data_IF_480250240709
#
_entry.id   IF_480250240709
#
_cell.length_a   1.000
_cell.length_b   1.000
_cell.length_c   1.000
_cell.angle_alpha   90.00
_cell.angle_beta   90.00
_cell.angle_gamma   90.00
#
_symmetry.space_group_name_H-M   'P 1'
#
loop_
_entity.id
_entity.type
_entity.pdbx_description
1 polymer ?
#
# COMPACT_ATOMS: atom_id res chain seq x y z
N UNK A 1 19.83 20.31 9.53
CA UNK A 1 19.82 18.75 8.97
C UNK A 1 18.45 18.16 9.17
N UNK A 2 17.74 17.70 8.30
CA UNK A 2 16.08 17.51 7.94
C UNK A 2 15.64 16.19 9.08
N UNK A 3 15.58 16.89 9.59
CA UNK A 3 14.71 15.49 11.16
C UNK A 3 13.81 14.45 10.50
N UNK A 4 13.57 14.82 9.30
CA UNK A 4 12.34 13.24 8.53
C UNK A 4 12.77 12.56 8.02
N UNK A 5 14.01 12.10 8.13
CA UNK A 5 15.10 11.05 7.02
C UNK A 5 14.57 10.08 8.31
N UNK A 6 14.27 8.69 7.71
CA UNK A 6 14.23 7.47 8.48
C UNK A 6 15.21 6.75 9.02
N UNK A 7 15.51 6.11 10.12
CA UNK A 7 17.08 6.32 10.20
C UNK A 7 17.56 4.66 9.38
N UNK A 8 16.86 4.16 8.86
CA UNK A 8 17.46 3.04 7.58
C UNK A 8 17.18 3.20 6.57
N UNK A 9 17.10 4.84 6.23
CA UNK A 9 17.14 5.09 4.49
C UNK A 9 18.42 5.18 3.78
N UNK A 10 18.75 4.23 2.86
CA UNK A 10 20.28 4.29 2.00
C UNK A 10 20.18 6.09 1.21
N UNK A 11 20.99 6.58 0.98
CA UNK A 11 20.94 7.79 0.31
C UNK A 11 20.28 7.54 -1.08
N UNK A 12 19.64 6.59 -1.40
CA UNK A 12 18.25 6.13 -2.61
C UNK A 12 17.29 5.45 -2.30
N UNK A 13 17.01 6.23 -1.41
CA UNK A 13 15.28 5.62 -1.19
C UNK A 13 14.44 6.90 -1.11
N UNK A 14 13.02 6.36 -1.35
CA UNK A 14 12.08 7.16 -1.10
C UNK A 14 11.15 6.85 -0.19
N UNK A 15 10.68 7.61 0.62
CA UNK A 15 9.56 7.35 1.96
C UNK A 15 8.47 8.07 2.32
N UNK A 16 6.82 7.68 2.39
CA UNK A 16 6.07 8.31 3.26
C UNK A 16 5.68 8.03 4.52
N UNK A 17 5.44 8.76 5.20
CA UNK A 17 4.79 8.20 6.51
C UNK A 17 3.78 9.04 6.57
N UNK A 18 2.05 8.03 6.78
CA UNK A 18 0.93 8.30 7.18
C UNK A 18 0.73 8.21 8.72
N UNK A 19 -0.19 9.31 8.83
CA UNK A 19 -0.99 8.73 10.36
C UNK A 19 -1.74 7.66 10.16
N UNK A 20 -2.39 6.84 11.47
CA UNK A 20 -3.12 5.54 10.85
C UNK A 20 -3.19 5.56 12.50
N UNK A 21 -5.27 5.62 12.43
CA UNK A 21 -5.70 5.97 13.59
C UNK A 21 -5.60 4.08 14.44
N UNK A 22 -5.29 3.42 14.11
CA UNK A 22 -4.82 1.85 14.68
C UNK A 22 -3.78 1.76 16.33
N UNK A 23 -3.89 1.51 16.96
CA UNK A 23 -2.84 1.20 17.75
C UNK A 23 -1.80 0.31 16.86
N UNK A 24 -0.51 0.22 17.40
CA UNK A 24 0.46 0.19 16.63
C UNK A 24 0.43 -1.51 16.77
N UNK A 25 0.09 -2.24 17.35
CA UNK A 25 -0.03 -4.29 17.56
C UNK A 25 -1.08 -4.47 16.66
N UNK A 26 -2.10 -3.42 16.52
CA UNK A 26 -3.17 -4.04 16.15
C UNK A 26 -3.24 -3.76 14.21
N UNK A 27 -1.89 -2.13 14.20
CA UNK A 27 -1.76 -2.16 12.92
C UNK A 27 -1.02 -3.02 12.11
N UNK A 28 0.06 -3.89 13.20
CA UNK A 28 0.97 -5.02 12.32
C UNK A 28 0.34 -6.01 12.16
N UNK A 29 -1.15 -6.13 13.11
CA UNK A 29 -1.82 -7.69 12.86
C UNK A 29 -2.49 -7.39 11.11
N UNK A 30 -2.94 -5.85 10.74
CA UNK A 30 -4.07 -5.94 9.60
C UNK A 30 -2.81 -6.10 8.86
N UNK A 31 -1.39 -5.40 8.97
CA UNK A 31 -0.26 -5.24 7.87
C UNK A 31 0.27 -7.16 7.64
N UNK A 32 -0.01 -7.57 7.92
CA UNK A 32 0.17 -9.14 8.22
C UNK A 32 -0.57 -9.33 6.49
N UNK A 33 -1.57 -9.07 6.08
CA UNK A 33 -2.41 -8.96 4.87
C UNK A 33 -1.86 -8.33 3.96
N UNK A 34 -0.24 -8.51 3.17
CA UNK A 34 0.59 -7.97 2.16
C UNK A 34 -0.26 -7.50 1.37
N UNK A 35 -1.07 -8.47 0.59
CA UNK A 35 -1.88 -8.60 -0.94
C UNK A 35 -2.86 -7.58 -0.71
N UNK A 36 -3.72 -6.99 0.73
CA UNK A 36 -4.49 -6.04 1.06
C UNK A 36 -3.75 -4.60 0.52
N UNK A 37 -2.42 -4.70 1.50
CA UNK A 37 -1.82 -3.24 1.42
C UNK A 37 -1.40 -2.77 -0.12
N UNK A 38 -0.65 -4.03 -1.12
CA UNK A 38 -0.61 -3.77 -2.65
C UNK A 38 -1.63 -3.35 -3.21
N UNK A 39 -2.83 -3.99 -2.61
CA UNK A 39 -4.27 -4.10 -3.18
C UNK A 39 -4.67 -2.64 -3.53
N UNK A 40 -4.33 -2.07 -2.75
CA UNK A 40 -4.57 -0.53 -1.95
C UNK A 40 -4.50 0.53 -2.85
N UNK A 41 -2.66 0.12 -3.56
CA UNK A 41 -2.30 1.37 -4.48
C UNK A 41 -2.67 1.28 -5.65
N UNK A 42 -3.37 2.97 -6.04
CA UNK A 42 -4.04 3.32 -6.78
C UNK A 42 -3.51 3.17 -8.53
N UNK A 43 -2.51 2.78 -8.15
CA UNK A 43 -1.84 2.87 -9.60
C UNK A 43 -1.28 1.45 -9.86
N UNK A 44 -1.58 0.20 -9.22
CA UNK A 44 -1.86 -1.07 -8.95
C UNK A 44 -2.40 -1.45 -9.15
N UNK A 45 -3.05 -2.66 -10.61
CA UNK A 45 -3.90 -3.35 -10.35
C UNK A 45 -2.99 -4.79 -10.35
N UNK A 46 -3.85 -5.59 -9.50
CA UNK A 46 -3.23 -7.21 -9.67
C UNK A 46 -4.04 -8.22 -10.18
N UNK A 47 -3.86 -8.45 -11.74
CA UNK A 47 -4.61 -9.64 -11.85
C UNK A 47 -4.39 -10.99 -11.25
N UNK A 48 -3.25 -11.24 -10.88
CA UNK A 48 -3.06 -12.88 -9.85
C UNK A 48 -1.82 -11.97 -8.86
N UNK A 49 -2.33 -13.27 -8.02
CA UNK A 49 -1.83 -12.84 -6.64
C UNK A 49 -1.74 -14.56 -6.33
N UNK A 50 -0.10 -14.88 -6.13
CA UNK A 50 -0.02 -16.29 -5.32
C UNK A 50 0.83 -16.46 -4.74
N UNK A 51 0.86 -17.41 -3.37
CA UNK A 51 1.88 -17.69 -2.15
C UNK A 51 2.59 -18.88 -2.73
N UNK A 52 4.08 -18.56 -2.74
CA UNK A 52 4.52 -19.54 -3.26
C UNK A 52 5.65 -20.30 -2.73
N UNK A 53 5.37 -20.08 -1.42
CA UNK A 53 6.32 -20.38 -0.16
C UNK A 53 5.20 -19.42 1.17
N UNK A 54 6.06 -20.08 2.30
CA UNK A 54 5.59 -19.41 3.31
C UNK A 54 5.84 -18.06 3.54
N UNK A 55 6.94 -16.96 3.16
CA UNK A 55 7.08 -16.08 3.09
C UNK A 55 7.16 -15.47 1.68
N UNK A 56 6.87 -16.55 0.24
CA UNK A 56 7.48 -15.84 -0.78
C UNK A 56 6.12 -15.46 -1.95
N UNK A 57 6.04 -15.12 -2.55
CA UNK A 57 4.96 -14.59 -3.27
C UNK A 57 5.29 -14.36 -4.77
N UNK A 58 4.78 -14.90 -5.49
CA UNK A 58 4.57 -14.61 -7.14
C UNK A 58 3.10 -13.53 -7.50
N UNK A 59 3.03 -12.40 -8.35
CA UNK A 59 2.04 -11.24 -8.53
C UNK A 59 2.44 -11.31 -9.81
N UNK A 60 1.45 -11.15 -10.90
CA UNK A 60 1.26 -10.15 -11.82
C UNK A 60 0.15 -8.87 -12.20
N UNK A 61 0.32 -7.62 -11.98
CA UNK A 61 0.67 -6.28 -12.15
C UNK A 61 0.34 -5.77 -13.29
N UNK A 62 -0.86 -4.60 -13.39
CA UNK A 62 -0.54 -3.90 -14.55
C UNK A 62 -0.42 -2.89 -13.81
N UNK A 63 0.26 -1.86 -14.19
CA UNK A 63 0.32 -0.42 -13.80
C UNK A 63 -0.28 0.47 -14.19
N UNK A 64 -1.60 1.04 -13.63
CA UNK A 64 -2.35 1.68 -14.16
C UNK A 64 -1.76 3.36 -14.88
N UNK A 65 -0.39 3.65 -14.64
CA UNK A 65 0.30 4.76 -14.82
C UNK A 65 0.75 5.10 -16.59
N UNK A 66 1.25 3.54 -17.15
CA UNK A 66 1.63 3.51 -18.51
C UNK A 66 1.49 2.20 -18.78
N UNK A 67 0.31 1.37 -18.11
CA UNK A 67 -0.09 0.16 -18.77
C UNK A 67 0.14 -0.71 -19.16
N UNK A 68 1.59 -0.65 -18.26
CA UNK A 68 2.73 -1.89 -18.46
C UNK A 68 2.39 -3.38 -17.28
N UNK A 69 1.88 -4.38 -17.93
CA UNK A 69 2.10 -5.64 -17.28
C UNK A 69 3.34 -6.07 -16.61
N UNK A 70 3.69 -6.68 -15.33
CA UNK A 70 4.61 -7.09 -15.07
C UNK A 70 4.50 -7.95 -14.15
N UNK A 71 5.58 -8.79 -14.40
CA UNK A 71 5.37 -9.80 -13.47
C UNK A 71 6.56 -10.55 -12.43
N UNK A 72 6.21 -10.33 -11.22
CA UNK A 72 7.02 -9.92 -10.29
C UNK A 72 7.13 -11.69 -9.23
N UNK A 73 8.58 -11.66 -8.37
CA UNK A 73 8.54 -12.40 -7.68
C UNK A 73 9.28 -11.93 -5.98
N UNK A 74 8.39 -12.18 -5.14
CA UNK A 74 8.93 -11.53 -3.97
C UNK A 74 9.09 -11.96 -2.53
N UNK A 75 9.95 -11.39 -1.48
CA UNK A 75 9.68 -12.32 -0.42
C UNK A 75 9.50 -11.35 0.63
N UNK A 76 9.14 -11.64 1.74
CA UNK A 76 8.22 -11.09 3.24
C UNK A 76 8.73 -11.47 4.15
N UNK A 77 9.93 -10.75 4.60
CA UNK A 77 10.40 -11.14 6.08
C UNK A 77 10.14 -9.71 6.77
N UNK A 78 10.36 -10.71 8.17
CA UNK A 78 10.32 -9.31 9.37
C UNK A 78 11.36 -8.17 9.11
N UNK A 79 10.53 -6.94 9.86
CA UNK A 79 11.69 -5.65 9.30
C UNK A 79 11.52 -5.03 10.78
N UNK A 80 12.12 -4.08 10.44
CA UNK A 80 12.64 -3.09 12.30
C UNK A 80 11.12 -3.09 13.25
N UNK A 81 11.32 -3.62 14.38
CA UNK A 81 10.17 -2.73 14.93
C UNK A 81 8.87 -4.17 14.96
N UNK A 82 8.26 -3.57 14.71
CA UNK A 82 6.95 -4.67 14.18
C UNK A 82 6.58 -4.37 13.05
N UNK A 83 7.41 -3.78 12.10
CA UNK A 83 7.31 -3.91 10.89
C UNK A 83 8.12 -5.03 9.73
N UNK A 84 7.67 -5.11 8.58
CA UNK A 84 8.08 -6.06 7.66
C UNK A 84 8.89 -5.46 6.30
N UNK A 85 9.50 -6.73 6.13
CA UNK A 85 10.15 -5.97 4.53
C UNK A 85 10.12 -6.95 3.17
N UNK A 86 9.80 -6.43 2.45
CA UNK A 86 9.68 -7.03 0.91
C UNK A 86 10.42 -6.78 -0.42
N UNK A 87 11.18 -7.99 0.10
CA UNK A 87 12.23 -8.11 -0.95
C UNK A 87 12.22 -8.70 -2.36
N UNK A 88 12.40 -7.69 -3.42
CA UNK A 88 11.80 -8.04 -4.67
C UNK A 88 13.03 -8.72 -5.54
N UNK A 89 12.22 -10.09 -6.42
CA UNK A 89 13.76 -10.97 -6.87
C UNK A 89 14.38 -10.10 -8.55
N UNK A 90 13.04 -8.85 -8.73
CA UNK A 90 13.47 -7.95 -9.77
C UNK A 90 13.01 -6.60 -9.65
N UNK A 91 12.87 -5.96 -10.79
CA UNK A 91 12.31 -4.91 -10.92
C UNK A 91 12.98 -3.70 -10.92
N UNK A 92 12.49 -2.46 -10.12
CA UNK A 92 12.92 -1.03 -10.26
C UNK A 92 13.43 -1.30 -8.57
N UNK A 93 12.61 -1.58 -7.90
CA UNK A 93 12.69 -1.83 -6.37
C UNK A 93 13.85 -2.72 -6.08
N UNK A 94 14.77 -2.71 -4.90
CA UNK A 94 15.03 -3.41 -4.10
C UNK A 94 14.16 -4.45 -3.02
N UNK A 95 13.88 -3.13 -2.43
CA UNK A 95 13.10 -3.29 -1.60
C UNK A 95 11.95 -2.49 -0.69
N UNK A 96 10.92 -2.77 -0.09
CA UNK A 96 10.17 -1.95 0.51
C UNK A 96 10.02 -2.35 1.89
N UNK A 97 10.47 -1.44 2.58
CA UNK A 97 10.09 -1.60 3.97
C UNK A 97 8.82 -0.81 4.56
N UNK A 98 8.15 -1.43 5.16
CA UNK A 98 6.85 -1.19 6.39
C UNK A 98 7.51 -0.91 7.53
N UNK A 99 7.80 0.34 8.19
CA UNK A 99 7.85 0.77 9.56
C UNK A 99 6.80 1.08 10.34
N UNK A 100 6.35 0.79 11.46
CA UNK A 100 5.43 0.70 12.16
C UNK A 100 5.69 1.39 13.48
N UNK A 101 5.09 2.70 14.04
CA UNK A 101 5.89 3.33 15.02
C UNK A 101 4.28 4.04 16.14
N UNK A 102 3.94 3.34 17.46
CA UNK A 102 3.32 3.96 18.18
C UNK A 102 3.48 5.46 18.12
N UNK A 103 2.25 6.38 18.15
CA UNK A 103 1.97 7.66 18.14
C UNK A 103 0.94 8.65 19.04
N UNK A 104 0.94 9.71 18.99
CA UNK A 104 0.11 9.76 20.70
C UNK A 104 -1.32 9.70 19.71
N UNK A 105 -2.20 9.88 19.28
CA UNK A 105 -3.45 9.13 18.60
C UNK A 105 -3.03 8.30 17.57
N UNK A 106 -3.06 7.03 17.94
CA UNK A 106 -2.48 5.41 16.85
C UNK A 106 -1.39 5.47 16.66
N UNK A 107 -1.06 5.10 15.17
CA UNK A 107 0.65 4.52 15.02
C UNK A 107 0.73 5.75 14.13
N UNK A 108 2.23 5.46 13.26
CA UNK A 108 2.60 6.05 12.44
C UNK A 108 2.77 5.18 11.43
N UNK A 109 2.67 4.78 9.86
CA UNK A 109 3.12 3.84 8.84
C UNK A 109 4.13 4.22 7.97
N UNK A 110 5.18 3.83 8.27
CA UNK A 110 6.63 4.21 6.99
C UNK A 110 6.28 3.24 5.92
N UNK A 111 6.34 3.81 4.83
CA UNK A 111 6.58 3.06 3.58
C UNK A 111 8.12 3.67 3.30
N UNK A 112 8.80 3.05 3.13
CA UNK A 112 10.39 2.82 2.73
C UNK A 112 10.83 2.56 1.23
N UNK A 113 10.97 3.20 0.15
CA UNK A 113 11.16 2.22 -1.50
C UNK A 113 13.38 2.23 -1.42
N UNK A 114 13.42 1.09 -1.19
CA UNK A 114 15.23 1.28 -1.47
C UNK A 114 15.04 0.86 -2.98
N UNK A 115 16.11 1.55 -3.71
CA UNK A 115 16.66 1.79 -5.08
C UNK A 115 18.18 1.25 -5.15
N UNK A 116 18.83 0.56 -4.12
CA UNK A 116 20.17 0.87 -4.19
C UNK A 116 20.39 -0.52 -5.33
N UNK A 117 21.03 -0.14 -6.04
CA UNK A 117 21.84 -0.78 -7.19
C UNK A 117 21.55 -0.26 -8.58
N UNK A 118 20.53 0.69 -8.52
CA UNK A 118 19.54 1.42 -9.81
C UNK A 118 21.27 2.45 -10.62
N UNK A 119 21.66 2.20 -11.56
CA UNK A 119 22.58 3.40 -12.28
C UNK A 119 21.38 4.93 -11.99
N UNK A 120 22.04 6.17 -11.47
CA UNK A 120 22.33 7.42 -11.48
C UNK A 120 21.51 7.88 -12.38
N UNK A 121 21.43 7.66 -13.47
CA UNK A 121 20.81 8.21 -14.69
C UNK A 121 19.51 7.60 -14.46
N UNK A 122 19.12 6.38 -14.12
CA UNK A 122 17.60 5.60 -14.41
C UNK A 122 17.01 6.02 -13.30
N UNK A 123 17.57 6.49 -11.75
CA UNK A 123 16.67 6.64 -11.27
C UNK A 123 16.64 8.52 -11.06
N UNK A 124 17.27 9.25 -12.00
CA UNK A 124 17.29 10.53 -11.80
C UNK A 124 15.52 10.78 -13.29
N UNK A 125 15.67 9.90 -14.19
CA UNK A 125 14.60 9.52 -14.76
C UNK A 125 13.36 9.12 -14.56
N UNK A 126 13.64 9.16 -13.43
CA UNK A 126 11.81 8.29 -12.97
C UNK A 126 11.46 8.46 -11.34
N UNK A 127 12.65 9.59 -10.48
CA UNK A 127 12.19 10.33 -9.10
C UNK A 127 10.74 10.65 -9.19
N UNK A 128 10.86 11.71 -10.18
CA UNK A 128 9.09 12.36 -10.01
C UNK A 128 8.11 11.33 -10.29
N UNK A 129 8.04 10.50 -10.56
CA UNK A 129 6.87 9.15 -11.02
C UNK A 129 6.95 8.50 -9.43
N UNK A 130 8.46 7.93 -9.31
CA UNK A 130 8.39 6.75 -8.02
C UNK A 130 7.85 7.89 -6.78
N UNK A 131 8.31 9.02 -6.48
CA UNK A 131 7.44 9.99 -5.47
C UNK A 131 5.99 9.80 -5.64
N UNK A 132 5.58 10.24 -6.45
CA UNK A 132 4.00 10.82 -6.75
C UNK A 132 3.16 9.13 -6.68
N UNK A 133 3.82 8.18 -7.04
CA UNK A 133 3.39 6.77 -6.77
C UNK A 133 3.40 6.30 -5.29
N UNK A 134 4.13 6.34 -4.54
CA UNK A 134 4.51 6.37 -2.89
C UNK A 134 3.95 7.07 -2.69
N UNK A 135 3.54 8.02 -3.00
CA UNK A 135 2.80 9.08 -1.85
C UNK A 135 1.51 8.90 -1.98
N UNK A 136 0.83 8.68 -3.62
CA UNK A 136 -0.49 8.39 -3.52
C UNK A 136 -0.81 6.64 -3.22
N UNK A 137 -0.03 6.03 -2.84
CA UNK A 137 -0.14 4.56 -2.56
C UNK A 137 -0.54 5.35 -0.51
N UNK A 138 0.43 5.24 0.02
CA UNK A 138 0.40 6.06 1.59
C UNK A 138 -0.93 6.88 2.30
N UNK A 139 -1.53 7.80 0.52
CA UNK A 139 -2.57 8.27 1.08
C UNK A 139 -3.79 7.51 0.94
N UNK A 140 -4.09 6.73 0.27
CA UNK A 140 -4.76 5.19 -0.41
C UNK A 140 -4.84 4.38 1.16
N UNK A 141 -3.28 3.98 1.42
CA UNK A 141 -3.11 2.89 3.01
C UNK A 141 -3.67 3.88 4.14
N UNK A 142 -3.95 5.25 4.68
CA UNK A 142 -4.37 5.81 5.50
C UNK A 142 -5.93 5.96 5.38
N UNK A 143 -6.33 5.74 4.01
CA UNK A 143 -7.96 5.86 4.15
C UNK A 143 -8.13 4.51 4.12
N UNK A 144 -7.93 3.57 3.87
CA UNK A 144 -8.01 2.13 4.22
C UNK A 144 -8.65 1.76 4.99
N UNK A 145 -7.09 2.21 6.40
CA UNK A 145 -6.74 1.85 7.51
C UNK A 145 -8.39 2.58 8.29
N UNK A 146 -8.76 4.01 8.14
CA UNK A 146 -9.37 5.05 8.62
C UNK A 146 -11.02 4.66 7.99
N UNK A 147 -10.85 3.71 6.84
CA UNK A 147 -12.42 2.84 6.83
C UNK A 147 -12.53 1.65 7.96
N UNK A 148 -11.38 1.05 7.88
CA UNK A 148 -11.77 -0.10 8.92
C UNK A 148 -12.00 -0.19 10.13
N UNK A 149 -11.26 1.07 10.42
CA UNK A 149 -11.65 1.82 12.07
C UNK A 149 -12.95 1.98 12.05
N UNK A 150 -13.29 2.78 11.11
CA UNK A 150 -14.74 3.89 11.49
C UNK A 150 -15.48 2.50 11.53
N UNK A 151 -15.98 1.88 10.38
CA UNK A 151 -16.83 0.97 10.21
C UNK A 151 -16.68 -0.63 11.06
N UNK A 152 -15.99 -0.35 11.84
CA UNK A 152 -15.41 -1.77 12.67
C UNK A 152 -16.71 -2.25 13.16
N UNK A 153 -17.32 -1.40 13.86
CA UNK A 153 -18.86 -1.69 14.11
C UNK A 153 -20.28 -2.43 13.35
N UNK A 154 -19.87 -2.20 12.32
CA UNK A 154 -20.43 -3.22 11.31
C UNK A 154 -20.38 -4.72 10.55
N UNK A 155 -21.22 -5.57 11.38
CA UNK A 155 -20.90 -6.64 10.88
C UNK A 155 -20.19 -7.03 9.39
N UNK A 156 -19.61 -7.83 9.16
CA UNK A 156 -19.35 -8.24 7.96
C UNK A 156 -18.26 -7.40 7.20
N UNK A 157 -17.94 -6.00 7.64
CA UNK A 157 -17.63 -4.67 6.85
C UNK A 157 -16.28 -5.33 6.19
N UNK A 158 -15.30 -5.67 7.73
CA UNK A 158 -14.08 -6.30 7.54
C UNK A 158 -13.82 -7.33 5.79
N UNK A 159 -14.94 -7.95 5.89
CA UNK A 159 -15.09 -9.21 4.73
C UNK A 159 -15.19 -8.36 3.69
N UNK A 160 -15.90 -7.38 3.54
CA UNK A 160 -16.22 -6.63 2.49
C UNK A 160 -15.33 -5.89 1.77
N UNK A 161 -14.36 -5.17 2.53
CA UNK A 161 -13.22 -4.84 2.43
C UNK A 161 -12.33 -5.47 1.49
N UNK A 162 -11.85 -6.45 1.95
CA UNK A 162 -11.38 -7.28 1.44
C UNK A 162 -11.22 -8.49 0.73
N UNK A 163 -12.33 -8.92 0.53
CA UNK A 163 -13.36 -10.02 -0.42
C UNK A 163 -13.30 -8.90 -1.92
N UNK A 164 -14.52 -7.52 -1.83
CA UNK A 164 -14.46 -7.22 -2.62
C UNK A 164 -14.37 -5.40 -3.09
N UNK A 165 -14.22 -4.93 -2.17
CA UNK A 165 -13.41 -3.72 -2.23
C UNK A 165 -12.31 -3.71 -2.89
N UNK A 166 -11.09 -4.14 -1.91
CA UNK A 166 -9.38 -4.29 -2.43
C UNK A 166 -9.22 -5.24 -3.24
N UNK A 167 -10.17 -6.05 -4.08
CA UNK A 167 -9.93 -6.80 -5.02
C UNK A 167 -10.12 -6.06 -6.58
N UNK A 168 -11.11 -5.27 -6.29
CA UNK A 168 -11.16 -4.45 -7.25
C UNK A 168 -10.63 -3.32 -8.29
N UNK A 169 -10.92 -3.37 -9.78
CA UNK A 169 -9.94 -2.30 -10.45
C UNK A 169 -10.27 -1.17 -9.93
N UNK A 170 -9.21 -0.22 -10.13
CA UNK A 170 -9.70 1.10 -9.56
C UNK A 170 -10.63 2.31 -9.91
N UNK A 171 -10.83 1.52 -11.19
CA UNK A 171 -12.06 2.71 -12.54
C UNK A 171 -12.66 1.95 -11.65
N UNK A 172 -13.62 0.60 -11.37
CA UNK A 172 -14.51 0.02 -11.05
C UNK A 172 -14.99 0.29 -9.42
N UNK A 173 -14.02 0.51 -8.53
CA UNK A 173 -13.97 1.24 -7.09
C UNK A 173 -14.61 3.01 -7.26
N UNK A 174 -14.14 3.76 -8.39
CA UNK A 174 -14.85 5.03 -8.68
C UNK A 174 -16.60 4.78 -9.23
N UNK A 175 -16.68 4.06 -9.99
CA UNK A 175 -18.04 3.53 -10.60
C UNK A 175 -18.96 3.21 -9.46
N UNK A 176 -18.58 1.90 -8.64
CA UNK A 176 -19.23 1.70 -7.58
C UNK A 176 -19.93 3.17 -6.49
N UNK A 177 -18.82 3.66 -6.61
CA UNK A 177 -19.05 4.91 -5.32
C UNK A 177 -20.21 5.99 -6.19
N UNK A 178 -19.94 6.14 -7.60
CA UNK A 178 -20.79 7.20 -8.24
C UNK A 178 -22.31 6.34 -7.98
N UNK A 179 -22.30 5.22 -8.28
CA UNK A 179 -23.73 4.49 -8.19
C UNK A 179 -24.40 4.30 -6.68
N UNK A 180 -23.44 4.24 -5.41
CA UNK A 180 -24.02 4.95 -4.61
C UNK A 180 -24.05 5.75 -4.08
N UNK A 181 -23.66 7.17 -4.58
CA UNK A 181 -23.72 8.22 -4.59
C UNK A 181 -25.34 8.89 -4.92
N UNK A 182 -25.31 8.24 -6.30
CA UNK A 182 -26.61 8.37 -6.81
C UNK A 182 -27.84 7.94 -6.29
N UNK A 183 -27.69 6.69 -5.48
CA UNK A 183 -29.01 6.40 -4.80
C UNK A 183 -29.18 6.62 -3.49
N UNK A 184 -28.48 7.04 -3.13
CA UNK A 184 -28.30 7.74 -2.15
C UNK A 184 -28.89 8.85 -2.27
N UNK A 185 -28.84 9.93 -2.89
CA UNK A 185 -29.69 11.07 -3.71
C UNK A 185 -30.98 10.66 -4.06
N UNK A 186 -30.81 9.49 -4.89
CA UNK A 186 -32.56 9.04 -4.71
C UNK A 186 -33.21 8.81 -3.98
N UNK A 187 -32.93 8.53 -2.73
CA UNK A 187 -33.80 8.08 -1.82
C UNK A 187 -33.95 9.27 -0.74
N UNK A 188 -33.39 10.21 -0.94
CA UNK A 188 -33.26 11.77 -0.23
C UNK A 188 -34.30 12.31 -0.86
N UNK A 189 -34.37 12.38 -1.93
CA UNK A 189 -35.32 13.30 -3.28
C UNK A 189 -36.59 12.41 -4.01
N UNK A 190 -36.98 11.54 -3.43
CA UNK A 190 -38.29 10.75 -3.99
C UNK A 190 -38.20 9.92 -3.13
#
# INVERSE_FOLDING_TARGET
MNENTPPTASRDAAWVTVPVPQEADTLAQLCRDVEALFRVNPYLYFSDWRQTGPTSHHVEFENQSNQQKLALDFEVVPGPGQGFTVNYAGGLKRRTIFTIEPAAQGSRLTLTDDYEGLPAAARAARAAEVDKSLHAWGVALRAYFVRLKRWSWLPGWRWYLRRVWVPMKPSARRIVWLFYLITVVEFFFF
#
